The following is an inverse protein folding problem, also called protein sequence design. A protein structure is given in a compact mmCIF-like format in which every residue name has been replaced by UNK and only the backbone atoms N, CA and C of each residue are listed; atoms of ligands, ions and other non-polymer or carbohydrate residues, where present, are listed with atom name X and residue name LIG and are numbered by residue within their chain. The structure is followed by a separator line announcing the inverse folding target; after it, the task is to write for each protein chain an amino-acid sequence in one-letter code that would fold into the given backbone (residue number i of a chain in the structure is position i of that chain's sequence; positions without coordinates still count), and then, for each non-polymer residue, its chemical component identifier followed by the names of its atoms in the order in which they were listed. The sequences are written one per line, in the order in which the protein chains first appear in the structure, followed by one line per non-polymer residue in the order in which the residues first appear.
data_IF_149238279974
#
_entry.id   IF_149238279974
#
_cell.length_a   1.000
_cell.length_b   1.000
_cell.length_c   1.000
_cell.angle_alpha   90.00
_cell.angle_beta   90.00
_cell.angle_gamma   90.00
#
_symmetry.space_group_name_H-M   'P 1'
#
loop_
_entity.id
_entity.type
_entity.pdbx_description
1 polymer ?
#
# COMPACT_ATOMS: atom_id res chain seq x y z
N UNK A 1 -19.44 0.48 -31.21
CA UNK A 1 -18.69 -0.16 -30.16
C UNK A 1 -19.41 0.20 -28.69
N UNK A 2 -19.68 -0.97 -27.85
CA UNK A 2 -19.69 -0.82 -25.88
C UNK A 2 -18.16 0.80 -25.75
N UNK A 3 -19.06 1.09 -24.46
CA UNK A 3 -18.03 1.75 -23.56
C UNK A 3 -16.66 1.15 -23.06
N UNK A 4 -15.37 1.38 -23.02
CA UNK A 4 -14.53 0.83 -22.74
C UNK A 4 -14.45 1.20 -21.21
N UNK A 5 -14.29 0.22 -20.27
CA UNK A 5 -14.16 0.14 -19.19
C UNK A 5 -12.79 -0.58 -18.32
N UNK A 6 -12.40 -1.38 -19.12
CA UNK A 6 -10.79 -2.01 -18.47
C UNK A 6 -9.83 -1.82 -19.82
N UNK A 7 -8.40 -1.40 -18.89
CA UNK A 7 -7.70 -1.35 -20.16
C UNK A 7 -6.19 -1.65 -19.47
N UNK A 8 -5.18 -2.37 -20.18
CA UNK A 8 -4.36 -3.13 -20.25
C UNK A 8 -3.65 -2.09 -19.27
N UNK A 9 -2.21 -2.17 -18.42
CA UNK A 9 -1.27 -1.14 -18.44
C UNK A 9 -0.44 -0.66 -19.83
N UNK A 10 -0.14 -1.40 -20.67
CA UNK A 10 0.29 -1.26 -22.00
C UNK A 10 -0.81 -0.21 -23.36
N UNK A 11 -2.13 0.09 -22.58
CA UNK A 11 -2.69 0.65 -23.12
C UNK A 11 -3.34 1.84 -22.52
N UNK A 12 -2.36 2.76 -21.16
CA UNK A 12 -2.26 3.67 -20.41
C UNK A 12 -1.03 4.52 -20.67
N UNK A 13 -1.14 5.91 -19.95
CA UNK A 13 -0.29 6.39 -19.48
C UNK A 13 -0.99 7.32 -18.48
N UNK A 14 0.68 8.01 -18.02
CA UNK A 14 0.27 9.08 -17.31
C UNK A 14 -1.25 10.18 -17.45
N UNK A 15 -1.36 10.66 -18.18
CA UNK A 15 -2.41 11.77 -18.12
C UNK A 15 -3.29 11.34 -18.41
N UNK A 16 -3.68 10.08 -18.65
CA UNK A 16 -5.21 9.11 -17.87
C UNK A 16 -5.44 9.10 -17.00
N UNK A 17 -5.07 9.99 -16.23
CA UNK A 17 -5.32 10.00 -14.31
C UNK A 17 -6.77 9.88 -14.15
N UNK A 18 -7.74 10.61 -14.74
CA UNK A 18 -8.66 11.29 -14.35
C UNK A 18 -9.68 9.47 -14.47
N UNK A 19 -9.31 8.64 -15.57
CA UNK A 19 -9.61 7.61 -15.87
C UNK A 19 -8.91 6.20 -15.62
N UNK A 20 -7.72 6.18 -15.25
CA UNK A 20 -7.46 5.19 -14.78
C UNK A 20 -6.94 5.37 -13.01
N UNK A 21 -7.20 6.47 -12.33
CA UNK A 21 -6.71 6.72 -11.53
C UNK A 21 -5.38 6.86 -10.90
N UNK A 22 -4.90 7.50 -9.94
CA UNK A 22 -2.93 7.46 -9.98
C UNK A 22 -2.09 6.43 -10.01
N UNK A 23 -3.03 5.65 -9.73
CA UNK A 23 -2.23 4.25 -9.34
C UNK A 23 -1.76 3.93 -10.62
N UNK A 24 -3.34 3.23 -11.57
CA UNK A 24 -3.55 2.93 -12.83
C UNK A 24 -2.41 3.54 -14.13
N UNK A 25 -2.46 4.71 -13.60
CA UNK A 25 -2.28 5.69 -14.92
C UNK A 25 -0.42 5.55 -14.80
N UNK A 26 0.02 5.90 -13.42
CA UNK A 26 1.79 5.59 -13.03
C UNK A 26 2.12 4.23 -13.61
N UNK A 27 1.83 3.10 -13.34
CA UNK A 27 1.74 1.97 -13.70
C UNK A 27 1.64 1.51 -15.07
N UNK A 28 0.59 2.23 -15.56
CA UNK A 28 0.68 1.65 -17.31
C UNK A 28 1.84 3.30 -17.72
N UNK A 29 2.44 4.42 -17.71
CA UNK A 29 3.62 4.93 -17.74
C UNK A 29 4.86 4.40 -17.22
N UNK A 30 5.02 3.71 -16.16
CA UNK A 30 6.17 2.77 -16.77
C UNK A 30 6.49 1.72 -17.28
N UNK A 31 4.96 1.03 -17.21
CA UNK A 31 5.41 -0.12 -17.98
C UNK A 31 5.79 0.67 -19.93
N UNK A 32 5.20 1.56 -20.44
CA UNK A 32 5.41 2.08 -21.30
C UNK A 32 6.97 2.89 -21.29
N UNK A 33 7.37 3.18 -20.36
CA UNK A 33 8.82 3.25 -20.51
C UNK A 33 9.92 1.98 -19.99
N UNK A 34 9.22 0.97 -20.31
CA UNK A 34 10.18 -0.35 -20.34
C UNK A 34 10.81 -0.43 -19.01
N UNK A 35 10.06 0.00 -18.36
CA UNK A 35 10.68 -0.30 -16.33
C UNK A 35 10.03 -1.95 -16.24
N UNK A 36 10.80 -2.42 -15.55
CA UNK A 36 9.89 -3.94 -14.78
C UNK A 36 9.04 -3.98 -14.17
N UNK A 37 7.86 -3.59 -14.67
CA UNK A 37 6.56 -3.98 -14.04
C UNK A 37 5.91 -4.95 -14.07
N UNK A 38 5.05 -5.32 -12.67
CA UNK A 38 4.28 -6.84 -13.37
C UNK A 38 3.17 -6.50 -14.06
N UNK A 39 2.55 -7.67 -15.16
CA UNK A 39 1.63 -7.38 -15.97
C UNK A 39 0.14 -7.32 -14.87
N UNK A 40 -0.58 -6.16 -15.35
CA UNK A 40 -1.93 -5.96 -14.83
C UNK A 40 -3.08 -5.03 -15.99
N UNK A 41 -3.86 -4.71 -15.39
CA UNK A 41 -4.72 -4.07 -16.35
C UNK A 41 -5.64 -3.05 -15.38
N UNK A 42 -6.58 -2.46 -15.62
CA UNK A 42 -7.17 -0.86 -14.54
C UNK A 42 -8.28 -1.30 -15.25
N UNK A 43 -9.41 -1.50 -13.98
CA UNK A 43 -10.88 -1.22 -14.41
C UNK A 43 -11.48 0.18 -13.92
N UNK A 44 -11.75 1.09 -14.82
CA UNK A 44 -11.75 2.48 -14.83
C UNK A 44 -12.57 3.59 -13.54
N UNK A 45 -12.15 4.94 -13.37
CA UNK A 45 -13.34 4.72 -12.32
C UNK A 45 -14.52 5.12 -12.88
N UNK A 46 -14.81 4.87 -14.13
CA UNK A 46 -15.54 5.15 -14.60
C UNK A 46 -16.73 3.73 -14.40
N UNK A 47 -16.04 2.72 -14.00
CA UNK A 47 -16.80 1.31 -14.21
C UNK A 47 -17.25 1.91 -12.56
N UNK A 48 -16.52 2.08 -11.46
CA UNK A 48 -16.98 2.60 -10.25
C UNK A 48 -18.70 3.19 -10.08
N UNK A 49 -18.18 4.35 -11.35
CA UNK A 49 -19.33 5.04 -11.21
C UNK A 49 -20.52 4.52 -11.39
N UNK A 50 -20.18 3.41 -12.57
CA UNK A 50 -21.34 2.53 -13.20
C UNK A 50 -22.01 1.49 -12.24
N UNK A 51 -21.33 1.14 -11.32
CA UNK A 51 -20.77 0.33 -10.04
C UNK A 51 -21.99 0.59 -8.88
N UNK A 52 -21.84 1.85 -8.70
CA UNK A 52 -22.92 2.49 -8.07
C UNK A 52 -24.29 3.08 -8.69
N UNK A 53 -23.82 3.50 -9.69
CA UNK A 53 -25.45 3.70 -10.80
C UNK A 53 -26.42 2.39 -10.90
N UNK A 54 -26.18 1.24 -11.03
CA UNK A 54 -26.35 -0.10 -10.90
C UNK A 54 -26.77 -0.59 -9.92
N UNK A 55 -26.74 0.18 -8.34
CA UNK A 55 -27.36 0.08 -7.09
C UNK A 55 -26.20 -1.09 -6.49
N UNK A 56 -25.13 -0.84 -6.62
CA UNK A 56 -23.59 -1.42 -6.15
C UNK A 56 -23.38 -2.79 -6.86
N UNK A 57 -23.86 -3.18 -8.07
CA UNK A 57 -23.52 -4.59 -8.75
C UNK A 57 -22.60 -3.66 -10.12
N UNK A 58 -22.13 -4.85 -10.57
CA UNK A 58 -21.48 -4.73 -11.73
C UNK A 58 -21.85 -5.42 -12.74
N UNK A 59 -22.29 -4.86 -13.59
CA UNK A 59 -23.34 -5.43 -14.94
C UNK A 59 -22.17 -6.51 -15.76
N UNK A 60 -22.75 -7.16 -16.79
CA UNK A 60 -22.50 -7.79 -17.13
C UNK A 60 -21.28 -7.17 -18.56
N UNK A 61 -21.13 -6.11 -19.04
CA UNK A 61 -20.44 -5.44 -19.94
C UNK A 61 -19.08 -5.28 -19.14
N UNK A 62 -19.38 -4.90 -18.37
CA UNK A 62 -17.69 -4.62 -17.10
C UNK A 62 -16.91 -5.98 -16.44
N UNK A 63 -17.52 -6.76 -16.48
CA UNK A 63 -17.60 -8.05 -16.42
C UNK A 63 -16.84 -8.73 -17.15
N UNK A 64 -17.63 -8.93 -18.34
CA UNK A 64 -16.69 -9.21 -19.36
C UNK A 64 -15.40 -9.06 -20.03
N UNK A 65 -15.77 -7.67 -19.73
CA UNK A 65 -14.08 -7.05 -19.85
C UNK A 65 -13.04 -7.13 -18.74
N UNK A 66 -13.63 -7.54 -17.70
CA UNK A 66 -12.33 -8.02 -16.31
C UNK A 66 -12.16 -9.42 -16.83
N UNK A 67 -13.22 -10.45 -17.43
CA UNK A 67 -12.30 -11.16 -17.75
C UNK A 67 -11.53 -11.43 -18.79
N UNK A 68 -11.71 -10.32 -20.14
CA UNK A 68 -10.87 -10.21 -21.44
C UNK A 68 -9.65 -9.62 -20.97
N UNK A 69 -9.54 -8.68 -20.19
CA UNK A 69 -8.82 -8.70 -19.31
C UNK A 69 -7.12 -9.58 -18.89
N UNK A 70 -8.16 -10.37 -18.20
CA UNK A 70 -7.38 -11.53 -17.07
C UNK A 70 -7.04 -12.54 -17.80
N UNK A 71 -7.53 -12.79 -19.15
CA UNK A 71 -7.11 -13.68 -20.60
C UNK A 71 -6.22 -12.97 -21.24
N UNK A 72 -5.92 -11.91 -21.18
CA UNK A 72 -5.21 -10.90 -22.02
C UNK A 72 -3.69 -11.12 -20.80
N UNK A 73 -3.96 -11.15 -20.00
CA UNK A 73 -2.58 -11.39 -18.64
C UNK A 73 -2.02 -12.62 -18.77
N UNK A 74 -3.06 -13.78 -18.70
CA UNK A 74 -2.30 -14.96 -18.62
C UNK A 74 -1.66 -14.84 -20.17
N UNK A 75 -1.92 -15.12 -21.21
CA UNK A 75 -1.36 -14.48 -22.36
C UNK A 75 -0.30 -14.28 -22.87
N UNK A 76 0.03 -12.78 -21.76
CA UNK A 76 1.78 -12.21 -21.65
C UNK A 76 2.30 -13.08 -20.82
N UNK A 77 1.47 -13.41 -19.72
CA UNK A 77 2.90 -13.94 -18.58
C UNK A 77 2.51 -15.67 -19.08
N UNK A 78 2.24 -15.97 -19.87
CA UNK A 78 2.45 -17.88 -20.36
C UNK A 78 1.94 -18.63 -18.93
N UNK A 79 1.14 -18.10 -17.98
CA UNK A 79 0.18 -18.32 -16.87
C UNK A 79 -0.99 -18.35 -16.96
N UNK A 80 -1.84 -19.18 -16.34
CA UNK A 80 -3.22 -19.18 -16.09
C UNK A 80 -3.65 -19.10 -14.49
N UNK A 81 -4.74 -18.45 -14.46
CA UNK A 81 -5.43 -17.66 -13.41
C UNK A 81 -5.67 -18.90 -12.57
N UNK A 82 -5.01 -19.31 -11.28
CA UNK A 82 -5.22 -20.34 -10.56
C UNK A 82 -4.96 -21.87 -11.12
N UNK A 83 -4.00 -21.53 -12.13
CA UNK A 83 -3.82 -22.78 -12.40
C UNK A 83 -3.04 -23.61 -11.42
N UNK A 84 -3.43 -25.09 -11.37
CA UNK A 84 -2.40 -25.61 -10.17
C UNK A 84 -1.45 -25.74 -10.05
N UNK A 85 -0.45 -25.68 -11.66
CA UNK A 85 0.73 -26.25 -11.94
C UNK A 85 1.34 -25.53 -11.90
N UNK A 86 1.29 -24.04 -12.38
CA UNK A 86 1.77 -22.70 -12.49
C UNK A 86 1.08 -21.44 -12.21
N UNK A 87 0.47 -21.61 -11.59
CA UNK A 87 -0.78 -20.10 -10.86
C UNK A 87 0.01 -19.15 -11.09
N UNK A 88 -0.99 -17.91 -12.20
CA UNK A 88 -0.87 -16.91 -11.97
C UNK A 88 -1.67 -16.47 -10.76
N UNK A 89 -1.01 -15.82 -10.19
CA UNK A 89 -1.93 -15.21 -8.98
C UNK A 89 -2.14 -13.91 -9.04
N UNK A 90 -2.89 -12.85 -8.32
CA UNK A 90 -3.22 -11.50 -8.70
C UNK A 90 -3.48 -10.77 -7.43
N UNK A 91 -3.16 -9.80 -7.20
CA UNK A 91 -3.66 -8.89 -6.59
C UNK A 91 -4.77 -7.64 -7.18
N UNK A 92 -5.30 -7.38 -6.22
CA UNK A 92 -7.00 -6.22 -6.78
C UNK A 92 -6.77 -5.11 -5.73
N UNK A 93 -6.04 -3.96 -6.31
CA UNK A 93 -5.76 -3.11 -5.21
C UNK A 93 -6.46 -1.11 -6.05
N UNK A 94 -7.27 -0.88 -5.01
CA UNK A 94 -7.67 0.63 -5.26
C UNK A 94 -6.61 1.62 -5.56
N UNK A 95 -7.45 2.43 -6.77
CA UNK A 95 -6.25 3.71 -6.71
C UNK A 95 -7.73 4.75 -7.66
N UNK A 96 -7.53 5.43 -6.95
CA UNK A 96 -8.35 6.79 -6.69
C UNK A 96 -7.23 8.09 -7.77
N UNK A 97 -8.15 8.85 -7.96
CA UNK A 97 -7.16 10.61 -8.94
C UNK A 97 -6.23 10.93 -7.76
N UNK A 98 -6.90 11.01 -7.01
CA UNK A 98 -6.00 11.62 -5.05
C UNK A 98 -5.38 10.55 -4.59
N UNK A 99 -4.12 10.58 -3.73
CA UNK A 99 -3.66 9.55 -3.41
C UNK A 99 -4.25 9.52 -2.03
N UNK A 100 -4.65 8.51 -1.37
CA UNK A 100 -5.46 8.17 -0.36
C UNK A 100 -4.78 7.06 0.32
N UNK A 101 -3.63 7.11 1.02
CA UNK A 101 -2.76 5.95 1.69
C UNK A 101 -3.35 5.50 3.00
N UNK A 102 -3.90 4.01 2.69
CA UNK A 102 -4.36 3.45 3.73
C UNK A 102 -6.15 3.43 4.40
N UNK A 103 -6.49 4.24 2.99
CA UNK A 103 -8.15 4.70 3.40
C UNK A 103 -8.87 3.94 2.57
N UNK A 104 -8.59 2.73 1.38
CA UNK A 104 -9.09 2.25 1.13
C UNK A 104 -8.14 0.67 0.30
N UNK A 105 -8.86 -0.05 0.05
CA UNK A 105 -9.09 -1.50 0.31
C UNK A 105 -7.91 -2.00 -0.70
N UNK A 106 -7.16 -3.17 -0.49
CA UNK A 106 -6.35 -4.34 -1.48
C UNK A 106 -5.96 -5.87 -0.78
N UNK A 107 -6.77 -6.90 -1.90
CA UNK A 107 -6.40 -8.19 -1.78
C UNK A 107 -5.28 -8.57 -2.17
N UNK A 108 -4.51 -9.29 -1.34
CA UNK A 108 -3.56 -10.20 -2.26
C UNK A 108 -3.86 -11.37 -2.76
N UNK A 109 -3.07 -12.19 -3.64
CA UNK A 109 -3.06 -13.34 -3.47
C UNK A 109 -4.40 -14.38 -4.18
N UNK A 110 -4.72 -13.30 -4.61
CA UNK A 110 -6.03 -13.95 -5.12
C UNK A 110 -5.71 -15.09 -6.28
N UNK A 111 -6.66 -16.21 -6.28
CA UNK A 111 -6.26 -17.57 -6.73
C UNK A 111 -6.11 -18.55 -6.38
N UNK A 112 -5.59 -18.58 -4.74
CA UNK A 112 -5.74 -19.67 -4.16
C UNK A 112 -6.68 -20.31 -3.71
N UNK A 113 -6.95 -21.07 -3.48
CA UNK A 113 -8.17 -22.25 -3.06
C UNK A 113 -6.86 -23.73 -2.59
N UNK A 114 -7.73 -24.89 -2.00
CA UNK A 114 -7.07 -25.94 -1.66
C UNK A 114 -6.42 -26.91 -2.78
N UNK A 115 -6.87 -26.75 -3.81
CA UNK A 115 -5.47 -27.58 -4.99
C UNK A 115 -5.14 -26.30 -5.46
N UNK A 116 -4.79 -25.39 -5.64
CA UNK A 116 -3.99 -24.68 -6.52
C UNK A 116 -2.77 -24.21 -4.94
N UNK A 117 -3.36 -24.45 -4.01
CA UNK A 117 -2.31 -24.33 -2.77
C UNK A 117 -0.88 -25.13 -2.62
N UNK A 118 -1.41 -26.64 -3.01
CA UNK A 118 -1.07 -27.81 -3.07
C UNK A 118 -0.08 -27.74 -4.22
N UNK A 119 -0.47 -27.62 -5.57
CA UNK A 119 0.38 -27.34 -7.10
C UNK A 119 1.35 -25.80 -6.31
N UNK A 120 0.88 -25.10 -6.00
CA UNK A 120 2.31 -24.04 -5.98
C UNK A 120 3.33 -23.94 -4.85
N UNK A 121 2.87 -24.79 -3.66
CA UNK A 121 3.74 -25.61 -3.13
C UNK A 121 4.74 -26.25 -3.50
N UNK A 122 4.21 -27.13 -4.41
CA UNK A 122 5.10 -28.61 -5.22
C UNK A 122 6.04 -27.13 -6.28
N UNK A 123 5.69 -26.20 -7.03
CA UNK A 123 6.10 -25.26 -8.29
C UNK A 123 7.17 -24.78 -7.46
N UNK A 124 6.94 -23.84 -6.28
CA UNK A 124 7.85 -23.21 -5.66
C UNK A 124 8.76 -23.95 -4.63
N UNK A 125 8.52 -25.09 -4.42
CA UNK A 125 9.43 -26.22 -3.91
C UNK A 125 9.22 -25.24 -2.48
N UNK A 126 8.44 -25.10 -2.17
CA UNK A 126 8.30 -24.07 -0.46
C UNK A 126 6.80 -23.89 -0.04
N UNK A 127 7.09 -25.02 0.55
CA UNK A 127 5.60 -25.14 1.23
C UNK A 127 4.58 -24.18 2.03
N UNK A 128 5.94 -23.72 2.67
CA UNK A 128 6.15 -22.68 4.17
C UNK A 128 5.70 -21.26 3.35
N UNK A 129 6.20 -21.03 2.20
CA UNK A 129 5.72 -19.48 1.40
C UNK A 129 4.41 -19.89 0.72
N UNK A 130 4.19 -21.32 0.47
CA UNK A 130 2.45 -21.14 -0.27
C UNK A 130 1.19 -21.22 0.47
N UNK A 131 1.51 -21.89 1.72
CA UNK A 131 0.63 -22.18 2.47
C UNK A 131 0.40 -20.48 3.77
N UNK A 132 1.67 -20.15 3.99
CA UNK A 132 1.75 -18.62 4.01
C UNK A 132 0.86 -17.70 3.31
N UNK A 133 1.02 -17.80 2.05
CA UNK A 133 0.45 -16.71 0.83
C UNK A 133 -1.07 -16.90 1.19
N UNK A 134 -1.33 -18.34 1.11
CA UNK A 134 -3.23 -18.71 1.27
C UNK A 134 -3.59 -18.45 2.69
N UNK A 135 -2.71 -18.08 3.39
CA UNK A 135 -3.48 -18.04 4.99
C UNK A 135 -3.69 -16.39 5.08
N UNK A 136 -2.69 -16.06 4.08
CA UNK A 136 -2.84 -14.42 4.31
C UNK A 136 -3.75 -13.77 3.21
N UNK A 137 -4.45 -14.55 2.16
CA UNK A 137 -5.30 -14.23 1.48
C UNK A 137 -6.56 -14.95 1.99
N UNK A 138 -6.94 -15.66 2.86
CA UNK A 138 -7.83 -16.04 3.84
C UNK A 138 -8.35 -15.01 4.27
N UNK A 139 -7.49 -14.65 5.25
CA UNK A 139 -7.45 -13.46 6.44
C UNK A 139 -7.87 -12.21 5.36
N UNK A 140 -7.19 -11.93 4.83
CA UNK A 140 -7.41 -10.20 3.67
C UNK A 140 -9.16 -10.30 3.28
N UNK A 141 -8.93 -11.31 2.76
CA UNK A 141 -10.17 -11.92 1.53
C UNK A 141 -11.53 -11.31 2.67
N UNK A 142 -11.04 -11.92 3.77
CA UNK A 142 -12.63 -12.40 4.92
C UNK A 142 -12.41 -10.61 5.47
N UNK A 143 -11.77 -10.47 5.56
CA UNK A 143 -11.78 -8.66 6.45
C UNK A 143 -12.17 -7.49 5.41
N UNK A 144 -11.78 -7.67 4.24
CA UNK A 144 -11.73 -6.83 3.12
C UNK A 144 -13.65 -6.66 2.39
N UNK A 145 -13.59 -8.21 1.70
CA UNK A 145 -14.54 -8.53 1.23
C UNK A 145 -15.82 -9.20 2.42
N UNK A 146 -15.57 -9.78 3.23
CA UNK A 146 -16.57 -10.18 4.01
C UNK A 146 -17.00 -9.80 5.86
N UNK A 147 -15.94 -8.96 5.45
CA UNK A 147 -16.36 -7.49 6.81
C UNK A 147 -16.21 -8.47 8.10
N UNK A 148 -15.45 -9.55 8.19
CA UNK A 148 -14.85 -10.18 9.27
C UNK A 148 -13.62 -10.08 9.66
N UNK A 149 -13.72 -9.07 10.94
CA UNK A 149 -12.57 -7.86 11.72
C UNK A 149 -10.76 -9.11 11.67
N UNK A 150 -10.36 -8.18 11.06
CA UNK A 150 -8.85 -8.41 11.39
C UNK A 150 -8.28 -8.99 12.40
N UNK A 151 -8.70 -8.37 13.35
CA UNK A 151 -8.34 -9.08 14.61
C UNK A 151 -8.60 -10.59 15.52
N UNK A 152 -9.56 -11.21 14.86
CA UNK A 152 -10.22 -12.32 15.60
C UNK A 152 -8.83 -13.37 14.39
N UNK A 153 -8.83 -13.22 13.04
CA UNK A 153 -7.63 -13.73 12.99
C UNK A 153 -6.12 -13.61 13.27
N UNK A 154 -5.98 -12.78 14.14
CA UNK A 154 -4.83 -12.09 14.42
C UNK A 154 -4.79 -13.06 16.00
N UNK A 155 -5.94 -13.32 16.57
CA UNK A 155 -5.88 -14.03 17.81
C UNK A 155 -5.84 -15.01 17.74
N UNK A 156 -6.33 -16.05 16.29
CA UNK A 156 -5.64 -16.98 15.72
C UNK A 156 -4.12 -17.36 15.88
N UNK A 157 -3.52 -16.54 15.16
CA UNK A 157 -2.45 -16.88 14.83
C UNK A 157 -1.47 -16.60 16.39
N UNK A 158 -1.91 -15.69 17.24
CA UNK A 158 -1.44 -15.74 18.31
C UNK A 158 -1.36 -17.02 19.14
N UNK A 159 -2.62 -17.68 19.11
CA UNK A 159 -2.85 -18.99 19.84
C UNK A 159 -1.99 -19.75 18.87
N UNK A 160 -1.85 -19.77 17.82
CA UNK A 160 -0.57 -21.06 17.16
C UNK A 160 0.52 -20.80 17.72
N UNK A 161 0.81 -19.30 17.69
CA UNK A 161 2.32 -19.18 18.03
C UNK A 161 3.00 -19.36 19.93
N UNK A 162 2.11 -19.47 20.38
CA UNK A 162 1.80 -19.54 21.62
C UNK A 162 1.75 -21.18 22.22
N UNK A 163 0.75 -21.84 21.57
CA UNK A 163 1.03 -23.46 21.39
C UNK A 163 2.55 -23.75 20.97
N UNK A 164 2.87 -23.03 19.82
CA UNK A 164 4.66 -23.83 19.57
C UNK A 164 5.77 -23.01 20.35
N UNK A 165 5.33 -22.39 21.08
CA UNK A 165 6.44 -21.74 21.98
C UNK A 165 7.49 -20.57 20.85
N UNK A 166 6.74 -20.40 19.61
CA UNK A 166 7.31 -19.19 19.00
C UNK A 166 7.40 -17.61 19.04
N UNK A 167 7.04 -16.40 18.81
CA UNK A 167 7.10 -15.39 18.71
C UNK A 167 6.93 -14.50 17.69
N UNK A 168 7.54 -14.91 16.62
CA UNK A 168 6.91 -13.87 15.70
C UNK A 168 6.89 -15.22 14.01
N UNK A 169 5.65 -15.15 13.19
CA UNK A 169 5.62 -15.35 12.46
C UNK A 169 6.00 -16.43 11.52
N UNK A 170 7.35 -15.49 11.24
CA UNK A 170 8.44 -16.35 10.05
C UNK A 170 8.96 -17.72 10.86
N UNK A 171 8.54 -17.58 12.36
CA UNK A 171 9.25 -19.12 13.05
C UNK A 171 8.40 -19.78 12.88
N UNK A 172 7.08 -20.14 12.62
CA UNK A 172 6.44 -20.84 11.98
C UNK A 172 6.60 -21.66 10.78
N UNK A 173 6.23 -22.85 10.84
CA UNK A 173 6.61 -24.14 9.97
C UNK A 173 5.48 -24.14 8.49
N UNK A 174 5.58 -25.07 7.81
CA UNK A 174 4.90 -25.25 7.23
C UNK A 174 3.20 -25.92 7.63
N UNK A 175 3.56 -26.80 8.14
CA UNK A 175 2.80 -27.56 8.66
C UNK A 175 1.67 -26.92 9.93
N UNK A 176 2.23 -25.55 10.59
CA UNK A 176 2.02 -24.54 11.07
C UNK A 176 0.86 -23.54 10.56
N UNK A 177 1.87 -23.36 9.38
CA UNK A 177 0.84 -22.61 8.40
C UNK A 177 -0.73 -23.50 7.48
N UNK A 178 -0.18 -24.36 7.69
CA UNK A 178 -1.55 -25.38 7.23
C UNK A 178 -2.40 -25.38 8.10
N UNK A 179 -2.14 -25.21 9.50
CA UNK A 179 -3.30 -25.21 10.80
C UNK A 179 -3.99 -24.33 10.54
N UNK A 180 -3.38 -22.98 10.49
CA UNK A 180 -3.94 -22.10 10.28
C UNK A 180 -5.13 -21.82 9.14
N UNK A 181 -4.50 -22.23 8.02
CA UNK A 181 -5.25 -21.91 7.27
C UNK A 181 -6.94 -23.04 7.54
N UNK A 182 -6.44 -23.86 7.47
CA UNK A 182 -7.69 -25.03 8.62
C UNK A 182 -8.36 -24.06 9.37
N UNK A 183 -7.75 -23.39 10.58
CA UNK A 183 -8.57 -22.61 11.42
C UNK A 183 -8.74 -21.03 11.32
N UNK A 184 -8.70 -20.88 10.06
CA UNK A 184 -9.20 -19.45 9.60
C UNK A 184 -10.35 -19.97 8.25
N UNK A 185 -10.43 -21.15 8.04
CA UNK A 185 -11.52 -21.28 7.19
C UNK A 185 -12.83 -21.77 7.69
N UNK A 186 -12.31 -22.47 9.29
CA UNK A 186 -13.47 -22.82 9.94
C UNK A 186 -13.70 -21.92 11.09
N UNK A 187 -13.33 -20.90 11.36
CA UNK A 187 -13.62 -19.45 11.71
C UNK A 187 -14.61 -18.91 10.40
N UNK A 188 -13.89 -19.00 9.57
CA UNK A 188 -14.84 -17.95 8.34
C UNK A 188 -15.99 -18.47 8.14
N UNK A 189 -15.92 -19.94 8.25
CA UNK A 189 -17.47 -21.54 7.95
C UNK A 189 -18.64 -21.04 9.37
N UNK A 190 -17.77 -20.96 10.87
CA UNK A 190 -18.76 -20.32 11.79
C UNK A 190 -19.31 -19.29 11.53
N UNK A 191 -18.76 -18.06 10.93
CA UNK A 191 -19.22 -16.47 11.23
C UNK A 191 -20.59 -16.49 10.33
N UNK A 192 -20.17 -17.32 8.79
CA UNK A 192 -21.04 -17.04 7.40
C UNK A 192 -21.58 -17.84 7.20
N UNK A 193 -21.80 -19.08 8.06
CA UNK A 193 -22.43 -19.81 7.61
C UNK A 193 -22.47 -20.90 6.38
N UNK A 194 -21.31 -20.70 5.40
CA UNK A 194 -20.65 -21.13 4.05
C UNK A 194 -19.32 -21.40 3.97
N UNK A 195 -18.69 -22.67 3.25
CA UNK A 195 -17.45 -22.29 3.09
C UNK A 195 -16.66 -21.37 2.56
N UNK A 196 -15.06 -21.12 2.75
CA UNK A 196 -14.69 -19.74 1.97
C UNK A 196 -14.44 -19.99 0.53
N UNK A 197 -14.86 -19.03 -0.38
CA UNK A 197 -15.06 -19.35 -1.26
C UNK A 197 -13.88 -19.82 -2.46
N UNK A 198 -13.95 -20.89 -2.95
CA UNK A 198 -13.17 -22.03 -4.03
C UNK A 198 -12.95 -21.06 -5.59
N UNK A 199 -14.02 -20.79 -5.98
CA UNK A 199 -13.92 -20.74 -7.01
C UNK A 199 -12.79 -19.45 -7.45
N UNK A 200 -12.21 -19.26 -8.19
CA UNK A 200 -11.25 -17.83 -8.39
C UNK A 200 -11.60 -16.67 -9.04
N UNK A 201 -12.76 -16.90 -10.17
CA UNK A 201 -13.80 -16.14 -10.85
C UNK A 201 -14.62 -15.24 -9.97
N UNK A 202 -15.25 -16.04 -9.25
CA UNK A 202 -15.92 -15.28 -7.74
C UNK A 202 -14.95 -14.64 -6.95
N UNK A 203 -14.53 -15.07 -6.71
CA UNK A 203 -12.49 -14.34 -5.91
C UNK A 203 -12.14 -13.44 -6.17
N UNK A 204 -11.93 -12.95 -7.87
CA UNK A 204 -12.17 -11.91 -8.28
C UNK A 204 -13.09 -10.65 -8.07
N UNK A 205 -14.37 -11.36 -8.61
CA UNK A 205 -15.17 -10.26 -9.11
C UNK A 205 -15.14 -9.59 -7.79
N UNK A 206 -16.13 -10.63 -6.31
CA UNK A 206 -16.54 -9.91 -5.17
C UNK A 206 -15.11 -9.01 -4.48
N UNK A 207 -13.54 -9.47 -4.77
CA UNK A 207 -13.00 -8.55 -4.47
C UNK A 207 -12.77 -7.02 -5.24
N UNK A 208 -12.78 -7.07 -7.12
CA UNK A 208 -13.67 -6.01 -7.55
C UNK A 208 -14.79 -4.91 -7.16
N UNK A 209 -15.16 -5.73 -6.48
CA UNK A 209 -16.67 -4.96 -5.47
C UNK A 209 -16.20 -4.38 -4.39
N UNK A 210 -15.88 -5.23 -3.78
CA UNK A 210 -15.21 -4.48 -2.60
C UNK A 210 -14.16 -3.42 -2.25
N UNK A 211 -13.11 -3.30 -3.46
CA UNK A 211 -12.31 -2.81 -3.62
C UNK A 211 -13.28 -0.68 -3.82
N UNK A 212 -14.38 -1.22 -4.89
CA UNK A 212 -15.32 -0.07 -5.34
C UNK A 212 -16.08 0.34 -4.05
N UNK A 213 -16.29 -0.81 -3.49
CA UNK A 213 -17.37 -0.33 -2.04
C UNK A 213 -16.35 0.33 -1.17
N UNK A 214 -15.11 -0.10 -0.81
CA UNK A 214 -14.06 0.68 -0.36
C UNK A 214 -14.07 2.55 -0.41
N UNK A 215 -14.34 2.72 -1.88
CA UNK A 215 -14.47 4.28 -2.15
C UNK A 215 -15.67 4.75 -1.07
N UNK A 216 -16.68 3.98 -0.57
CA UNK A 216 -17.50 4.53 0.56
C UNK A 216 -17.63 4.32 1.74
N UNK A 217 -16.49 3.36 1.79
CA UNK A 217 -16.35 2.98 3.40
C UNK A 217 -15.73 4.69 4.69
N UNK A 218 -16.18 4.58 6.04
CA UNK A 218 -16.32 5.63 6.86
C UNK A 218 -14.96 6.56 6.81
N UNK A 219 -13.70 5.56 7.04
CA UNK A 219 -12.51 5.97 6.71
C UNK A 219 -12.38 6.81 5.56
N UNK A 220 -12.43 6.52 4.56
CA UNK A 220 -12.17 7.40 3.19
C UNK A 220 -13.24 8.77 2.84
N UNK A 221 -14.53 8.07 3.82
CA UNK A 221 -15.36 9.60 3.84
C UNK A 221 -14.37 11.19 4.32
N UNK A 222 -14.08 10.52 5.83
CA UNK A 222 -13.44 11.33 6.46
C UNK A 222 -11.95 12.15 5.21
N UNK A 223 -11.52 11.32 5.18
CA UNK A 223 -9.73 11.43 4.29
C UNK A 223 -10.07 12.71 3.05
N UNK A 224 -11.52 11.97 2.61
CA UNK A 224 -12.24 12.77 1.30
C UNK A 224 -12.22 14.23 1.90
N UNK A 225 -13.17 14.55 2.85
CA UNK A 225 -13.88 16.02 3.24
C UNK A 225 -12.39 16.60 3.54
N UNK A 226 -11.18 15.90 4.40
CA UNK A 226 -10.44 16.82 5.01
C UNK A 226 -9.68 16.95 3.61
N UNK A 227 -9.49 16.95 2.69
CA UNK A 227 -8.67 16.82 1.65
C UNK A 227 -9.53 17.77 0.62
N UNK A 228 -10.58 18.08 0.58
CA UNK A 228 -11.39 18.34 -0.47
C UNK A 228 -11.57 18.02 -2.06
N UNK A 229 -11.82 16.14 -2.06
CA UNK A 229 -11.78 15.40 -2.49
C UNK A 229 -13.12 14.99 -2.91
N UNK A 230 -13.81 15.86 -4.41
CA UNK A 230 -14.71 15.26 -4.89
C UNK A 230 -15.56 13.33 -4.68
N UNK A 231 -16.80 13.57 -4.15
CA UNK A 231 -17.40 12.35 -4.28
C UNK A 231 -17.34 11.15 -5.49
N UNK A 232 -17.73 12.32 -6.62
CA UNK A 232 -17.82 11.47 -7.47
C UNK A 232 -17.08 10.96 -8.44
N UNK A 233 -15.88 11.27 -8.18
CA UNK A 233 -14.50 10.89 -8.88
C UNK A 233 -14.23 9.38 -8.75
N UNK A 234 -14.79 8.89 -7.93
CA UNK A 234 -14.61 7.28 -7.43
C UNK A 234 -13.02 6.65 -7.14
N UNK A 235 -13.12 5.41 -7.65
CA UNK A 235 -11.99 4.55 -7.82
C UNK A 235 -11.39 4.08 -8.77
N UNK A 236 -10.34 3.69 -8.92
CA UNK A 236 -10.06 2.85 -10.41
C UNK A 236 -9.77 1.21 -9.36
N UNK A 237 -9.67 0.02 -10.39
CA UNK A 237 -9.25 -0.72 -9.75
C UNK A 237 -7.77 -1.72 -10.48
N UNK A 238 -6.59 -1.46 -9.60
CA UNK A 238 -5.49 -2.45 -10.19
C UNK A 238 -5.95 -3.63 -10.08
N UNK A 239 -5.71 -4.96 -11.44
CA UNK A 239 -5.62 -6.10 -10.99
C UNK A 239 -4.58 -6.37 -11.99
N UNK A 240 -3.39 -6.93 -11.07
CA UNK A 240 -2.28 -6.73 -11.27
C UNK A 240 -1.34 -7.92 -10.65
N UNK A 241 -0.68 -8.59 -11.47
CA UNK A 241 0.19 -10.33 -11.06
C UNK A 241 1.12 -9.89 -10.04
N UNK A 242 1.26 -11.08 -9.21
CA UNK A 242 1.82 -11.02 -8.04
C UNK A 242 3.46 -11.01 -7.81
N UNK A 243 4.16 -10.71 -7.54
CA UNK A 243 5.37 -10.86 -7.38
C UNK A 243 5.79 -10.99 -6.08
N UNK A 244 6.42 -11.78 -5.40
CA UNK A 244 6.81 -11.98 -4.06
C UNK A 244 8.16 -11.86 -3.23
N UNK A 245 7.80 -10.82 -2.58
CA UNK A 245 9.26 -10.57 -1.73
C UNK A 245 9.34 -11.84 -0.38
N UNK A 246 8.37 -12.49 -0.27
CA UNK A 246 8.39 -13.56 0.85
C UNK A 246 8.98 -14.97 0.05
N UNK A 247 9.64 -14.91 -0.62
CA UNK A 247 10.00 -16.63 -1.41
C UNK A 247 10.86 -17.06 -0.90
N UNK A 248 11.69 -16.18 0.15
CA UNK A 248 13.20 -16.61 0.64
C UNK A 248 14.30 -15.66 0.87
N UNK A 249 15.42 -15.50 1.20
CA UNK A 249 16.12 -14.77 0.90
C UNK A 249 16.54 -13.92 0.04
N UNK A 250 16.48 -14.52 -1.46
CA UNK A 250 17.13 -13.56 -2.42
C UNK A 250 15.73 -12.47 -2.74
N UNK A 251 14.56 -12.19 -1.97
CA UNK A 251 13.83 -11.98 -2.07
C UNK A 251 13.22 -10.97 -1.37
N UNK A 252 12.44 -9.51 -1.63
CA UNK A 252 12.46 -8.99 -0.45
C UNK A 252 11.24 -7.94 -0.95
N UNK A 253 10.93 -6.75 -0.17
CA UNK A 253 10.22 -5.41 -0.43
C UNK A 253 10.46 -4.56 0.79
N UNK A 254 10.21 -3.06 -0.35
CA UNK A 254 10.49 -2.00 0.51
C UNK A 254 9.70 -0.86 -0.43
N UNK A 255 10.14 0.13 0.45
CA UNK A 255 9.44 1.90 -0.20
C UNK A 255 10.70 2.40 -0.12
N UNK A 256 11.19 3.33 -1.22
CA UNK A 256 11.72 4.11 -1.15
C UNK A 256 11.25 5.85 -1.42
N UNK A 257 11.94 6.97 -1.55
CA UNK A 257 11.96 8.19 -2.21
C UNK A 257 13.18 8.50 -3.46
N UNK A 258 13.10 9.10 -4.19
CA UNK A 258 14.32 9.58 -4.86
C UNK A 258 15.03 10.50 -3.94
N UNK A 259 14.32 11.93 -3.06
CA UNK A 259 14.88 12.44 -2.08
C UNK A 259 14.54 12.13 -0.64
N UNK A 260 15.39 13.12 0.28
CA UNK A 260 14.83 12.74 1.66
C UNK A 260 13.86 13.53 1.68
N UNK A 261 12.70 12.78 2.33
CA UNK A 261 11.15 13.77 1.98
C UNK A 261 11.51 14.73 2.88
N UNK A 262 12.20 14.19 4.12
CA UNK A 262 12.07 15.35 5.73
C UNK A 262 13.31 16.49 5.45
N UNK A 263 14.27 16.48 4.32
CA UNK A 263 14.84 17.79 4.13
C UNK A 263 15.48 17.95 2.43
N UNK A 264 14.68 17.06 1.58
CA UNK A 264 14.65 17.61 0.09
C UNK A 264 16.33 16.93 -0.27
N UNK A 265 17.25 16.36 -0.09
CA UNK A 265 18.60 15.79 0.01
C UNK A 265 18.64 15.23 -0.90
N UNK A 266 19.25 15.08 -1.86
CA UNK A 266 19.01 14.21 -3.29
C UNK A 266 20.08 12.75 -3.01
N UNK A 267 19.30 12.43 -2.19
CA UNK A 267 19.92 10.62 -1.89
C UNK A 267 18.92 9.72 -1.79
N UNK A 268 18.85 7.99 -2.36
CA UNK A 268 17.72 7.45 -1.98
C UNK A 268 17.61 7.52 0.05
N UNK A 269 16.17 7.45 0.04
CA UNK A 269 15.73 7.70 1.41
C UNK A 269 14.50 6.37 1.33
N UNK A 270 14.74 5.23 2.21
CA UNK A 270 13.65 4.24 1.97
C UNK A 270 14.05 3.29 3.02
N UNK A 271 13.45 2.36 3.00
CA UNK A 271 13.52 0.98 3.71
C UNK A 271 13.07 -0.34 3.05
N UNK A 272 13.66 -1.36 3.16
CA UNK A 272 13.23 -2.96 2.71
C UNK A 272 13.05 -3.90 3.97
N UNK A 273 12.57 -5.05 3.43
CA UNK A 273 13.00 -6.22 4.20
C UNK A 273 13.21 -7.29 3.14
N UNK A 274 14.19 -8.29 3.63
CA UNK A 274 13.94 -9.53 2.91
C UNK A 274 13.17 -10.12 3.52
N UNK A 275 12.76 -11.42 2.70
CA UNK A 275 11.83 -12.34 2.62
C UNK A 275 10.46 -11.78 3.42
N UNK A 276 9.94 -10.49 2.89
CA UNK A 276 8.98 -10.34 3.66
C UNK A 276 7.46 -9.67 1.89
N UNK A 277 6.67 -9.50 2.64
CA UNK A 277 5.40 -8.66 1.27
C UNK A 277 5.73 -7.45 2.07
N UNK A 278 4.53 -6.59 1.15
CA UNK A 278 4.56 -5.07 1.57
C UNK A 278 4.00 -4.48 2.45
N UNK A 279 2.74 -5.13 3.00
CA UNK A 279 2.00 -5.68 4.62
C UNK A 279 3.33 -5.59 5.42
N UNK A 280 4.19 -6.69 5.49
CA UNK A 280 5.41 -6.12 6.53
C UNK A 280 5.93 -5.35 6.69
N UNK A 281 6.16 -4.54 5.91
CA UNK A 281 7.00 -3.05 5.69
C UNK A 281 5.79 -2.58 6.44
N UNK A 282 4.74 -2.12 6.51
CA UNK A 282 3.80 -1.31 6.83
C UNK A 282 3.40 -1.57 8.41
N UNK A 283 3.00 -2.56 8.17
CA UNK A 283 2.72 -2.94 9.70
C UNK A 283 3.64 -2.87 10.78
N UNK A 284 5.17 -2.92 10.49
CA UNK A 284 6.12 -2.80 11.80
C UNK A 284 5.82 -4.23 12.35
N UNK A 285 5.62 -4.91 12.18
CA UNK A 285 6.12 -6.51 12.32
C UNK A 285 7.57 -6.69 12.79
N UNK A 286 8.22 -6.50 11.84
CA UNK A 286 9.84 -6.56 11.79
C UNK A 286 10.42 -4.96 11.69
N UNK A 287 11.76 -4.87 12.03
CA UNK A 287 12.19 -3.84 11.63
C UNK A 287 12.99 -3.64 10.58
N UNK A 288 12.96 -2.99 9.48
CA UNK A 288 13.27 -2.97 8.34
C UNK A 288 14.44 -2.03 8.22
N UNK A 289 15.71 -2.75 7.55
CA UNK A 289 16.47 -2.10 7.03
C UNK A 289 16.87 -0.75 5.96
N UNK A 290 17.30 -0.03 6.24
CA UNK A 290 17.60 1.68 5.17
C UNK A 290 18.05 0.91 4.25
N UNK A 291 17.33 1.66 2.63
CA UNK A 291 17.38 1.51 1.54
C UNK A 291 19.15 1.01 0.93
N UNK A 292 20.06 2.23 1.84
CA UNK A 292 21.27 2.02 1.21
C UNK A 292 22.68 0.64 1.97
N UNK A 293 21.91 -0.43 2.75
CA UNK A 293 22.27 -1.55 2.97
C UNK A 293 22.02 -2.62 1.86
N UNK A 294 21.11 -1.92 1.07
CA UNK A 294 20.56 -3.23 0.30
C UNK A 294 21.28 -2.96 -1.16
N UNK A 295 22.19 -2.07 -0.68
CA UNK A 295 24.12 -2.23 -1.78
C UNK A 295 24.64 -3.24 -1.78
N UNK A 296 24.81 -3.46 -0.45
CA UNK A 296 25.68 -4.48 0.34
C UNK A 296 24.86 -5.70 0.28
N UNK A 297 23.30 -5.44 0.50
CA UNK A 297 22.69 -7.05 0.16
C UNK A 297 22.33 -7.95 -0.83
N UNK A 298 22.18 -7.16 -2.14
CA UNK A 298 21.64 -7.03 -3.55
C UNK A 298 22.35 -5.90 -4.21
N UNK A 299 23.47 -6.16 -4.76
CA UNK A 299 24.28 -4.75 -5.67
C UNK A 299 23.93 -4.75 -6.84
N UNK A 300 23.19 -5.83 -7.43
CA UNK A 300 22.72 -5.29 -8.59
C UNK A 300 21.74 -4.80 -8.38
N UNK A 301 20.71 -5.45 -7.66
CA UNK A 301 19.47 -4.67 -7.76
C UNK A 301 19.51 -3.49 -7.47
N UNK A 302 20.20 -3.10 -6.07
CA UNK A 302 20.39 -1.51 -6.00
C UNK A 302 20.59 -0.76 -6.62
N UNK A 303 22.17 -1.15 -8.03
CA UNK A 303 21.96 -0.41 -9.35
C UNK A 303 20.82 -0.31 -9.96
N UNK A 304 20.46 -1.42 -10.31
CA UNK A 304 18.92 -1.00 -11.55
C UNK A 304 18.03 -0.19 -10.83
N UNK A 305 17.77 -0.33 -9.42
CA UNK A 305 16.57 0.89 -8.68
C UNK A 305 17.11 1.76 -8.58
N UNK A 306 18.79 2.16 -8.53
CA UNK A 306 18.83 3.66 -8.40
C UNK A 306 18.77 3.97 -10.11
N UNK A 307 19.06 3.08 -10.64
CA UNK A 307 18.93 3.76 -12.18
C UNK A 307 17.71 3.96 -12.01
N UNK A 308 16.90 3.38 -12.31
CA UNK A 308 14.89 3.15 -12.34
C UNK A 308 14.67 4.73 -11.51
N UNK A 309 14.81 4.77 -10.21
CA UNK A 309 14.84 6.28 -9.47
C UNK A 309 15.36 7.49 -9.93
N UNK A 310 16.35 7.30 -10.54
CA UNK A 310 16.72 8.56 -11.87
C UNK A 310 15.97 8.59 -12.85
N UNK A 311 15.53 7.74 -13.72
CA UNK A 311 14.60 7.84 -14.70
C UNK A 311 13.46 8.45 -14.76
N UNK A 312 12.96 7.81 -13.37
CA UNK A 312 11.69 8.17 -12.83
C UNK A 312 11.43 9.95 -12.09
N UNK A 313 12.80 10.10 -11.69
CA UNK A 313 12.77 11.75 -11.09
C UNK A 313 12.08 12.51 -12.36
N UNK A 314 13.65 12.47 -12.87
CA UNK A 314 13.53 12.88 -15.15
C UNK A 314 12.56 12.89 -15.15
N UNK A 315 11.67 12.17 -15.63
CA UNK A 315 10.50 11.62 -16.27
C UNK A 315 9.32 12.79 -15.74
N UNK A 316 9.29 12.48 -14.67
CA UNK A 316 8.39 13.49 -13.89
C UNK A 316 8.88 14.97 -13.44
N UNK A 317 9.91 14.92 -13.61
CA UNK A 317 10.38 16.00 -12.92
C UNK A 317 10.01 16.63 -11.40
N UNK A 318 10.16 15.69 -10.53
CA UNK A 318 9.90 15.72 -9.06
C UNK A 318 10.60 14.45 -8.76
N UNK A 319 10.41 14.47 -7.37
CA UNK A 319 10.77 13.57 -6.79
C UNK A 319 9.69 12.44 -6.42
N UNK A 320 10.20 11.28 -6.50
CA UNK A 320 9.22 10.12 -6.38
C UNK A 320 9.21 9.19 -4.78
N UNK A 321 8.25 8.65 -4.73
CA UNK A 321 7.91 7.55 -3.58
C UNK A 321 7.51 6.35 -4.74
N UNK A 322 8.47 5.77 -4.02
CA UNK A 322 8.54 4.35 -4.78
C UNK A 322 8.05 2.73 -3.83
N UNK A 323 7.45 1.92 -4.65
CA UNK A 323 7.36 0.83 -4.22
C UNK A 323 7.72 0.08 -5.04
N UNK A 324 8.50 -1.23 -4.49
CA UNK A 324 9.20 -2.22 -5.15
C UNK A 324 9.25 -3.71 -4.39
N UNK A 325 9.10 -4.36 -4.92
CA UNK A 325 9.68 -5.78 -4.79
C UNK A 325 10.33 -6.38 -5.54
N UNK A 326 11.29 -7.31 -4.75
CA UNK A 326 12.53 -8.46 -5.50
C UNK A 326 12.10 -9.88 -5.14
N UNK A 327 12.11 -10.04 -6.30
CA UNK A 327 11.25 -11.67 -6.34
C UNK A 327 12.53 -12.87 -6.85
N UNK A 328 13.38 -13.45 -6.62
CA UNK A 328 14.43 -14.38 -6.66
C UNK A 328 15.30 -13.60 -7.14
N UNK A 329 15.75 -12.27 -6.73
CA UNK A 329 16.85 -11.82 -7.21
C UNK A 329 16.70 -10.67 -8.02
N UNK A 330 14.76 -10.58 -9.04
CA UNK A 330 14.85 -9.67 -9.73
C UNK A 330 13.78 -8.89 -9.20
N UNK A 331 14.34 -7.57 -9.75
CA UNK A 331 13.66 -6.52 -9.20
C UNK A 331 12.01 -5.74 -10.09
N UNK A 332 10.70 -5.95 -9.42
CA UNK A 332 9.62 -5.04 -9.93
C UNK A 332 9.03 -3.92 -9.46
N UNK A 333 8.90 -2.85 -10.08
CA UNK A 333 8.18 -1.22 -9.57
C UNK A 333 6.49 -2.09 -9.23
N UNK A 334 6.13 -1.64 -8.47
CA UNK A 334 4.45 -2.09 -8.05
C UNK A 334 3.56 -0.19 -7.64
N UNK A 335 4.69 0.67 -7.62
CA UNK A 335 3.91 1.93 -7.49
C UNK A 335 4.72 3.05 -7.95
N UNK A 336 4.84 4.22 -8.13
CA UNK A 336 5.69 5.68 -8.16
C UNK A 336 4.42 6.39 -7.86
N UNK A 337 4.54 7.64 -7.61
CA UNK A 337 4.32 8.95 -7.38
C UNK A 337 4.60 9.72 -6.87
N UNK A 338 4.24 10.71 -7.00
CA UNK A 338 4.82 12.37 -6.65
C UNK A 338 5.37 12.21 -4.89
N UNK A 339 6.50 12.56 -4.57
CA UNK A 339 7.00 12.11 -2.69
C UNK A 339 6.13 13.06 -2.43
N UNK A 340 5.53 12.85 -1.21
CA UNK A 340 4.63 13.92 -0.02
C UNK A 340 6.46 14.27 0.69
N UNK A 341 6.55 15.30 1.25
CA UNK A 341 7.13 16.23 2.04
C UNK A 341 7.22 17.24 2.55
N UNK A 342 8.03 17.20 3.39
CA UNK A 342 7.68 18.57 4.30
C UNK A 342 7.58 20.24 3.62
N UNK A 343 7.11 20.75 4.56
CA UNK A 343 7.69 22.30 3.65
C UNK A 343 8.86 22.67 3.47
N UNK A 344 9.73 22.36 4.16
CA UNK A 344 11.35 22.43 3.98
C UNK A 344 12.00 22.13 3.08
N UNK A 345 11.51 20.44 3.12
CA UNK A 345 12.00 19.80 1.63
C UNK A 345 11.35 20.30 0.39
N UNK A 346 9.99 20.90 0.30
CA UNK A 346 9.60 21.53 -0.83
C UNK A 346 10.16 22.28 -1.43
N UNK A 347 10.40 23.53 -0.64
CA UNK A 347 11.41 24.68 -1.05
C UNK A 347 12.93 24.08 -1.83
N UNK A 348 13.36 23.26 -0.91
CA UNK A 348 14.80 22.67 -1.37
C UNK A 348 14.73 21.61 -2.64
N UNK A 349 13.73 21.20 -2.86
CA UNK A 349 13.49 20.26 -3.44
C UNK A 349 13.20 21.11 -5.48
N UNK A 350 12.17 22.03 -4.87
CA UNK A 350 11.83 23.06 -5.79
C UNK A 350 12.78 24.07 -6.47
N UNK A 351 14.22 24.63 -5.53
CA UNK A 351 15.44 25.25 -6.01
C UNK A 351 16.29 24.09 -6.65
N UNK A 352 16.57 23.18 -5.93
CA UNK A 352 17.13 22.22 -6.63
C UNK A 352 17.12 21.71 -8.50
N UNK A 353 15.70 21.45 -8.44
CA UNK A 353 15.17 20.87 -9.75
C UNK A 353 15.15 21.82 -10.67
N UNK A 354 15.57 23.62 -10.27
CA UNK A 354 15.85 24.74 -10.94
C UNK A 354 17.14 24.54 -11.39
N UNK A 355 17.69 24.38 -10.10
CA UNK A 355 19.29 24.49 -10.87
C UNK A 355 19.98 22.85 -11.50
N UNK A 356 19.22 21.82 -11.00
CA UNK A 356 19.54 20.71 -12.32
C UNK A 356 18.99 21.26 -13.87
N UNK A 357 18.06 22.12 -14.38
CA UNK A 357 17.80 22.58 -15.28
C UNK A 357 16.28 21.84 -15.65
N UNK A 358 15.73 20.83 -14.61
CA UNK A 358 14.41 19.88 -14.50
C UNK A 358 13.04 20.98 -14.55
N UNK A 359 13.18 22.00 -14.48
CA UNK A 359 12.03 22.81 -14.23
C UNK A 359 13.05 24.41 -14.42
N UNK A 360 11.95 25.66 -14.67
CA UNK A 360 12.25 26.60 -14.57
C UNK A 360 11.91 27.41 -13.29
N UNK A 361 12.44 28.15 -13.05
CA UNK A 361 11.47 29.31 -11.57
C UNK A 361 10.22 29.51 -11.19
N UNK A 362 9.36 29.54 -12.32
CA UNK A 362 7.66 30.21 -12.57
C UNK A 362 7.15 28.67 -12.07
N UNK A 363 7.86 27.05 -12.76
CA UNK A 363 7.18 26.17 -12.30
C UNK A 363 7.70 26.08 -10.68
N UNK A 364 8.51 26.01 -10.14
CA UNK A 364 9.11 26.03 -8.79
C UNK A 364 8.33 26.79 -7.65
N UNK A 365 7.84 28.29 -8.10
CA UNK A 365 7.19 28.81 -7.76
C UNK A 365 5.36 27.91 -7.67
N UNK A 366 5.22 27.87 -8.30
CA UNK A 366 4.00 27.18 -8.75
C UNK A 366 3.79 25.88 -7.52
N UNK A 367 4.84 24.94 -7.61
CA UNK A 367 4.92 23.44 -7.11
C UNK A 367 4.55 24.33 -5.36
N UNK A 368 5.60 25.21 -4.88
CA UNK A 368 5.23 25.27 -3.33
C UNK A 368 3.89 25.99 -2.86
N UNK A 369 3.01 25.23 -2.61
CA UNK A 369 1.75 25.46 -1.82
C UNK A 369 1.86 26.77 -0.73
N UNK A 370 0.95 27.49 -0.93
CA UNK A 370 1.07 28.79 0.30
C UNK A 370 0.87 27.96 1.38
N UNK A 371 -0.15 27.36 2.22
CA UNK A 371 0.00 25.93 3.14
C UNK A 371 1.12 25.71 3.45
N UNK A 372 2.41 25.63 3.00
CA UNK A 372 3.95 25.08 2.98
C UNK A 372 4.48 26.36 3.52
N UNK A 373 4.30 27.26 3.25
CA UNK A 373 5.06 28.47 3.65
C UNK A 373 4.93 28.70 5.50
N UNK A 374 2.87 28.56 5.61
CA UNK A 374 2.83 28.96 6.68
C UNK A 374 3.24 27.60 8.00
N UNK A 375 3.29 26.39 7.04
CA UNK A 375 4.16 25.50 7.78
C UNK A 375 5.26 25.73 8.51
N UNK A 376 5.93 26.33 7.74
CA UNK A 376 7.59 26.61 8.21
C UNK A 376 7.69 27.85 9.51
N UNK A 377 6.47 28.65 9.55
CA UNK A 377 6.13 29.14 10.36
C UNK A 377 5.55 29.09 11.65
N UNK A 378 5.43 27.82 11.66
CA UNK A 378 4.91 26.72 13.07
C UNK A 378 5.70 27.17 14.08
N UNK A 379 4.80 27.48 15.56
CA UNK A 379 5.64 27.27 16.75
C UNK A 379 6.81 26.38 16.65
N UNK A 380 7.97 26.73 17.20
CA UNK A 380 8.92 26.30 17.58
C UNK A 380 9.36 26.13 18.98
N UNK A 381 10.08 25.21 19.97
CA UNK A 381 10.19 25.32 20.88
C UNK A 381 11.45 26.48 21.35
N UNK A 382 11.29 27.12 22.31
CA UNK A 382 12.26 28.02 22.70
C UNK A 382 13.93 26.84 23.04
N UNK A 383 14.89 27.16 22.34
CA UNK A 383 16.03 26.79 22.05
C UNK A 383 16.36 26.25 23.51
N UNK A 384 16.25 27.56 24.24
CA UNK A 384 17.03 27.60 26.05
C UNK A 384 16.13 26.31 26.59
N UNK A 385 15.01 26.33 26.78
CA UNK A 385 13.73 25.77 27.62
C UNK A 385 14.40 24.04 26.77
N UNK A 386 14.03 24.20 25.14
CA UNK A 386 14.48 23.14 25.08
C UNK A 386 15.80 22.19 25.54
N UNK A 387 16.48 22.72 25.96
CA UNK A 387 18.11 22.13 26.40
C UNK A 387 17.71 22.01 27.50
N UNK A 388 16.97 23.03 28.60
CA UNK A 388 16.94 22.75 29.68
C UNK A 388 16.04 21.42 30.20
N UNK A 389 15.13 21.15 29.26
CA UNK A 389 14.07 19.93 29.29
C UNK A 389 14.61 19.33 29.67
N UNK A 390 13.80 18.06 30.60
CA UNK A 390 14.45 16.69 30.85
C UNK A 390 13.75 15.98 29.38
N UNK A 391 14.59 15.20 28.93
CA UNK A 391 14.23 14.64 28.11
C UNK A 391 14.07 13.09 28.14
N UNK A 392 12.59 12.10 28.00
CA UNK A 392 12.01 11.23 28.31
C UNK A 392 12.00 10.13 27.39
N UNK A 393 12.35 10.51 25.84
CA UNK A 393 12.82 9.72 25.06
C UNK A 393 13.35 10.52 23.62
N UNK A 394 13.61 9.99 22.50
CA UNK A 394 13.42 10.34 21.21
C UNK A 394 13.27 9.80 20.22
N UNK A 395 12.57 10.63 19.41
CA UNK A 395 11.77 9.56 17.83
C UNK A 395 12.82 10.63 16.57
N UNK A 396 12.02 10.20 15.54
CA UNK A 396 12.36 10.24 14.18
C UNK A 396 11.13 11.39 14.09
N UNK A 397 11.24 12.36 13.46
CA UNK A 397 10.42 13.25 13.16
C UNK A 397 9.88 13.22 11.70
N UNK A 398 8.71 12.96 11.59
CA UNK A 398 7.96 12.54 10.58
C UNK A 398 7.03 14.02 9.66
N UNK A 399 6.96 15.25 11.12
CA UNK A 399 6.49 16.56 10.79
C UNK A 399 7.36 17.70 10.83
N UNK A 400 7.33 19.31 10.67
CA UNK A 400 7.81 20.06 11.40
C UNK A 400 6.91 20.58 12.39
N UNK A 401 7.33 21.36 13.70
CA UNK A 401 7.00 21.54 14.26
C UNK A 401 6.65 21.63 16.09
N UNK A 402 5.94 22.13 17.30
CA UNK A 402 6.10 21.94 18.31
C UNK A 402 4.97 21.90 18.81
N UNK A 403 4.47 20.34 19.34
CA UNK A 403 3.41 20.02 20.22
C UNK A 403 3.21 19.97 21.23
N UNK A 404 2.30 20.32 22.48
CA UNK A 404 2.15 20.33 23.73
C UNK A 404 0.69 20.13 23.79
N UNK A 405 0.58 19.15 24.82
CA UNK A 405 -0.79 18.64 25.19
C UNK A 405 -1.59 17.30 25.83
N UNK A 406 -1.69 17.16 26.80
CA UNK A 406 -1.99 15.96 27.26
C UNK A 406 -2.09 14.72 27.06
N UNK A 407 -1.22 13.71 27.09
CA UNK A 407 -1.15 12.59 26.99
C UNK A 407 -2.64 12.07 26.90
N UNK A 408 -2.89 11.06 25.59
CA UNK A 408 -4.02 10.25 25.05
C UNK A 408 -3.66 9.07 24.30
N UNK A 409 -4.26 7.95 24.58
CA UNK A 409 -3.73 6.46 24.03
C UNK A 409 -4.61 5.66 23.10
N UNK A 410 -5.86 6.31 23.18
CA UNK A 410 -6.82 5.98 22.09
C UNK A 410 -7.43 7.27 21.16
N UNK A 411 -7.83 6.97 20.20
CA UNK A 411 -8.34 7.94 19.01
C UNK A 411 -9.97 8.50 19.74
N UNK A 412 -10.36 7.64 20.12
CA UNK A 412 -11.62 7.97 20.93
C UNK A 412 -11.29 9.12 22.02
N UNK A 413 -10.41 8.62 23.34
CA UNK A 413 -9.90 9.63 23.89
C UNK A 413 -9.45 11.22 23.62
N UNK A 414 -8.91 11.05 22.26
CA UNK A 414 -8.30 12.01 21.64
C UNK A 414 -9.28 13.14 21.29
N UNK A 415 -10.39 12.74 20.36
CA UNK A 415 -11.30 13.36 20.00
C UNK A 415 -12.59 13.71 21.51
N UNK A 416 -12.79 13.04 22.26
CA UNK A 416 -13.45 13.98 23.64
C UNK A 416 -12.71 14.56 24.53
N UNK A 417 -11.81 14.57 24.32
CA UNK A 417 -10.76 15.46 25.28
C UNK A 417 -10.31 16.86 24.73
N UNK A 418 -10.74 16.85 22.94
CA UNK A 418 -10.17 17.78 21.87
C UNK A 418 -11.70 18.43 21.96
N UNK A 419 -12.57 17.52 21.97
CA UNK A 419 -14.28 18.64 22.06
C UNK A 419 -14.42 19.37 23.28
N UNK A 420 -13.52 18.63 24.55
CA UNK A 420 -13.79 19.61 25.52
C UNK A 420 -13.06 20.86 25.55
N UNK A 421 -12.37 21.44 24.50
CA UNK A 421 -11.35 22.19 24.44
C UNK A 421 -9.89 22.20 24.88
N UNK A 422 -9.71 20.28 25.24
CA UNK A 422 -8.37 20.33 25.60
C UNK A 422 -7.52 20.22 24.37
N UNK A 423 -5.96 20.72 24.80
CA UNK A 423 -5.00 19.98 23.73
C UNK A 423 -4.57 18.61 24.30
N UNK A 424 -4.48 17.76 22.94
CA UNK A 424 -3.82 16.44 23.02
C UNK A 424 -2.86 16.24 22.43
N UNK A 425 -1.75 15.71 22.81
CA UNK A 425 -1.02 14.88 21.86
C UNK A 425 -1.40 12.91 22.36
N UNK A 426 -1.65 12.41 20.94
CA UNK A 426 -1.80 11.43 20.73
C UNK A 426 -0.75 10.40 20.87
N UNK A 427 -0.72 8.93 21.89
CA UNK A 427 0.58 8.19 22.15
C UNK A 427 0.24 6.50 21.62
N UNK A 428 0.88 6.44 20.88
CA UNK A 428 0.12 5.14 20.55
C UNK A 428 1.45 3.80 19.96
N UNK A 429 1.16 2.43 20.06
CA UNK A 429 2.13 1.96 19.64
C UNK A 429 2.51 2.30 18.20
N UNK A 430 1.53 2.00 17.74
CA UNK A 430 1.46 2.28 16.02
C UNK A 430 -0.16 3.32 15.59
N UNK A 431 0.24 4.21 14.78
CA UNK A 431 -1.41 4.27 14.17
C UNK A 431 -2.01 3.69 12.90
N UNK A 432 -3.13 3.58 13.40
CA UNK A 432 -4.19 2.93 11.61
C UNK A 432 -4.93 3.72 11.19
N UNK A 433 -4.98 3.40 10.04
CA UNK A 433 -6.16 4.35 9.20
C UNK A 433 -7.62 4.60 10.15
N UNK A 434 -8.11 3.71 11.12
CA UNK A 434 -9.26 4.02 11.50
C UNK A 434 -8.95 5.25 12.83
N UNK A 435 -7.32 5.25 13.47
CA UNK A 435 -7.05 6.61 13.93
C UNK A 435 -7.29 8.02 13.61
N UNK A 436 -7.65 8.53 12.15
CA UNK A 436 -7.79 9.20 11.54
C UNK A 436 -8.40 10.58 12.31
N UNK A 437 -9.65 10.15 13.19
CA UNK A 437 -10.77 11.06 13.94
C UNK A 437 -9.54 11.69 14.91
N UNK A 438 -9.06 11.28 16.07
CA UNK A 438 -8.17 11.05 17.24
C UNK A 438 -6.95 12.10 16.16
N UNK A 439 -6.12 11.32 15.46
CA UNK A 439 -5.04 12.12 14.64
C UNK A 439 -5.48 13.36 14.34
N UNK A 440 -6.73 13.86 13.98
CA UNK A 440 -7.06 14.99 13.48
C UNK A 440 -6.96 16.31 14.34
N UNK A 441 -7.27 15.82 15.88
CA UNK A 441 -7.73 17.07 16.61
C UNK A 441 -6.39 17.00 17.75
N UNK A 442 -5.54 15.99 17.44
CA UNK A 442 -4.50 15.93 18.40
C UNK A 442 -3.47 17.07 17.88
N UNK A 443 -2.78 17.52 18.74
CA UNK A 443 -1.33 18.63 18.52
C UNK A 443 -0.37 18.10 17.66
N UNK A 444 -0.47 17.05 18.39
CA UNK A 444 0.58 16.09 17.71
C UNK A 444 0.63 14.36 18.08
N UNK A 445 1.16 13.54 17.14
CA UNK A 445 0.63 12.01 17.85
C UNK A 445 2.95 11.69 17.56
N UNK A 446 2.69 10.81 18.97
CA UNK A 446 4.18 9.88 19.10
C UNK A 446 3.52 8.67 18.87
N UNK A 447 4.36 8.03 18.09
CA UNK A 447 3.98 6.14 17.84
C UNK A 447 5.49 5.61 18.26
N UNK A 448 5.83 4.53 18.85
CA UNK A 448 6.44 3.33 19.55
C UNK A 448 7.54 2.80 17.84
N UNK A 449 6.46 2.56 16.90
CA UNK A 449 7.01 2.49 16.15
C UNK A 449 5.99 2.64 14.48
N UNK A 450 6.19 2.31 13.55
CA UNK A 450 5.23 2.91 12.10
C UNK A 450 5.82 3.03 10.95
#
# INVERSE_FOLDING_TARGET
MGKKYVYMFSEGNKDMRELLGGKGANLAEMTKAGMPVPQGFTVSTEACTQYYNDGRQINDDIQQQIYDGLAKMEEICGKKFADPSNPLLVSVRSGARASMPGMMDTILNLGLNDTVVEGFAKFTNNPRFAYDSYRRFIQMFSDVVMELPKPEFEKIIDQVKEEKGVKQDIELTAEDMQELVRRFKAFYREKKGEDFPSDPKVQLMEAVKAVFRSWDNPRANVYRRMNEIPYDWGTAVNVQQMVFGNSGESSGTGVAFTRNPATGEKALFGEYLINAQGEDVVAGVRTPSPISHLKEDMPEVYNQFAEIADRLEKHYKDMQDMEFTIESGKLYMLQTRNGKRTAAAALKVAVDLVDEGMIDEREAVLRVEPKQLDALLHPQFDAAALKAAKVIGKGLAASPGAACGKVVFSAEDAKEWADRGEKVVLVRRETSPEDIEGMVVAQGILTVRG
#
